data_IF_897295448418
#
_entry.id   IF_897295448418
#
_cell.length_a   1.000
_cell.length_b   1.000
_cell.length_c   1.000
_cell.angle_alpha   90.00
_cell.angle_beta   90.00
_cell.angle_gamma   90.00
#
_symmetry.space_group_name_H-M   'P 1'
#
loop_
_entity.id
_entity.type
_entity.pdbx_description
1 polymer ?
#
# COMPACT_ATOMS: atom_id res chain seq x y z
N UNK A 1 5.63 -42.47 -48.85
CA UNK A 1 6.22 -42.59 -47.52
C UNK A 1 7.31 -42.07 -47.50
N UNK A 2 7.20 -40.97 -46.53
CA UNK A 2 8.33 -39.64 -46.02
C UNK A 2 7.71 -39.28 -44.68
N UNK A 3 7.96 -40.26 -43.66
CA UNK A 3 7.73 -39.87 -42.41
C UNK A 3 9.26 -38.86 -41.97
N UNK A 4 8.62 -37.65 -42.12
CA UNK A 4 9.58 -36.58 -41.00
C UNK A 4 9.24 -36.45 -39.75
N UNK A 5 9.41 -36.70 -38.90
CA UNK A 5 9.60 -36.56 -37.39
C UNK A 5 10.37 -35.44 -36.81
N UNK A 6 10.09 -34.55 -37.17
CA UNK A 6 10.68 -33.16 -36.66
C UNK A 6 10.19 -32.92 -34.87
N UNK A 7 11.55 -33.87 -34.30
CA UNK A 7 11.32 -33.93 -32.14
C UNK A 7 12.28 -32.56 -32.16
N UNK A 8 11.70 -31.24 -32.54
CA UNK A 8 12.27 -30.62 -31.24
C UNK A 8 11.92 -30.42 -30.46
N UNK A 9 12.07 -30.82 -29.13
CA UNK A 9 12.07 -31.30 -27.54
C UNK A 9 13.47 -30.03 -27.60
N UNK A 10 13.10 -28.65 -27.64
CA UNK A 10 14.43 -27.55 -26.76
C UNK A 10 14.23 -28.08 -25.07
N UNK A 11 14.96 -28.93 -24.76
CA UNK A 11 15.22 -28.81 -23.30
C UNK A 11 16.72 -27.90 -23.17
N UNK A 12 16.08 -26.30 -22.97
CA UNK A 12 16.84 -25.21 -22.09
C UNK A 12 17.23 -25.85 -20.66
N UNK A 13 18.69 -26.50 -20.77
CA UNK A 13 19.11 -26.31 -19.59
C UNK A 13 19.72 -25.42 -19.18
N UNK A 14 18.39 -24.92 -18.46
CA UNK A 14 19.06 -23.56 -16.82
C UNK A 14 19.66 -24.61 -16.26
N UNK A 15 21.39 -24.27 -15.39
CA UNK A 15 21.28 -24.57 -14.23
C UNK A 15 20.34 -24.33 -13.14
N UNK A 16 19.88 -24.78 -12.38
CA UNK A 16 19.04 -24.42 -11.29
C UNK A 16 19.34 -23.08 -10.40
N UNK A 17 18.67 -22.52 -10.92
CA UNK A 17 19.31 -20.80 -10.30
C UNK A 17 18.53 -21.02 -8.30
N UNK A 18 19.12 -20.66 -7.86
CA UNK A 18 18.81 -21.03 -6.52
C UNK A 18 18.63 -19.49 -5.79
N UNK A 19 17.59 -19.73 -4.98
CA UNK A 19 16.56 -18.22 -4.34
C UNK A 19 18.11 -17.95 -3.11
N UNK A 20 18.33 -16.52 -3.34
CA UNK A 20 19.36 -15.47 -2.60
C UNK A 20 18.26 -15.70 -1.20
N UNK A 21 19.08 -15.20 -0.43
CA UNK A 21 18.80 -14.68 1.03
C UNK A 21 18.20 -13.04 0.87
N UNK A 22 16.67 -12.78 1.02
CA UNK A 22 16.44 -11.61 0.68
C UNK A 22 15.51 -11.58 2.19
N UNK A 23 15.28 -12.19 2.80
CA UNK A 23 15.30 -11.56 4.16
C UNK A 23 15.21 -10.49 5.10
N UNK A 24 15.11 -9.88 5.72
CA UNK A 24 15.39 -8.26 6.24
C UNK A 24 15.64 -7.33 5.35
N UNK A 25 15.92 -7.49 4.47
CA UNK A 25 16.03 -6.85 3.00
C UNK A 25 14.68 -5.88 2.37
N UNK A 26 15.72 -4.36 2.01
CA UNK A 26 14.46 -3.76 1.47
C UNK A 26 13.96 -4.62 0.15
N UNK A 27 12.81 -4.36 -0.49
CA UNK A 27 12.58 -4.78 -1.27
C UNK A 27 12.94 -4.63 -2.38
N UNK A 28 13.49 -3.12 -2.70
CA UNK A 28 14.51 -3.09 -3.74
C UNK A 28 15.13 -3.69 -4.39
N UNK A 29 16.13 -3.60 -2.85
CA UNK A 29 17.10 -4.76 -3.08
C UNK A 29 16.99 -6.31 -3.28
N UNK A 30 16.00 -6.18 -2.49
CA UNK A 30 15.79 -8.13 -3.00
C UNK A 30 15.34 -8.28 -4.33
N UNK A 31 14.45 -7.55 -5.01
CA UNK A 31 14.19 -7.66 -6.34
C UNK A 31 15.50 -7.72 -6.73
N UNK A 32 16.25 -6.49 -7.18
CA UNK A 32 17.81 -6.61 -7.99
C UNK A 32 18.81 -7.70 -7.54
N UNK A 33 18.53 -8.73 -6.29
CA UNK A 33 19.16 -9.50 -5.77
C UNK A 33 18.68 -10.77 -6.93
N UNK A 34 17.31 -10.86 -6.22
CA UNK A 34 16.44 -12.10 -7.58
C UNK A 34 16.79 -12.35 -8.52
N UNK A 35 16.17 -10.79 -9.92
CA UNK A 35 16.76 -10.77 -11.08
C UNK A 35 18.92 -11.26 -11.22
N UNK A 36 19.49 -10.58 -10.22
CA UNK A 36 20.38 -10.61 -10.53
C UNK A 36 20.83 -12.78 -10.42
N UNK A 37 20.08 -13.56 -9.78
CA UNK A 37 20.18 -14.74 -9.09
C UNK A 37 19.51 -15.46 -10.67
N UNK A 38 19.05 -15.10 -11.82
CA UNK A 38 18.51 -15.28 -13.13
C UNK A 38 17.19 -15.27 -12.86
N UNK A 39 16.04 -14.47 -12.04
CA UNK A 39 14.77 -15.02 -11.94
C UNK A 39 14.02 -12.90 -11.81
N UNK A 40 13.27 -12.97 -13.30
CA UNK A 40 13.56 -11.38 -14.26
C UNK A 40 12.12 -11.68 -14.07
N UNK A 41 10.89 -12.35 -14.39
CA UNK A 41 9.82 -12.39 -15.25
C UNK A 41 8.34 -12.86 -14.07
N UNK A 42 8.50 -13.21 -13.47
CA UNK A 42 7.67 -13.68 -12.00
C UNK A 42 8.01 -13.64 -10.69
N UNK A 43 8.02 -12.71 -9.86
CA UNK A 43 8.10 -12.44 -8.25
C UNK A 43 6.70 -12.20 -7.75
N UNK A 44 6.05 -13.26 -6.64
CA UNK A 44 5.15 -12.54 -6.13
C UNK A 44 5.37 -12.02 -5.23
N UNK A 45 4.95 -10.99 -5.02
CA UNK A 45 4.75 -9.72 -4.12
C UNK A 45 3.64 -9.38 -3.40
N UNK A 46 3.57 -10.39 -1.79
CA UNK A 46 2.69 -10.35 -1.16
C UNK A 46 2.90 -9.19 0.05
N UNK A 47 1.64 -8.37 -0.18
CA UNK A 47 2.07 -7.28 1.03
C UNK A 47 1.39 -5.97 0.50
N UNK A 48 1.87 -4.53 1.04
CA UNK A 48 1.55 -3.00 0.44
C UNK A 48 -0.26 -2.91 1.21
N UNK A 49 -0.76 -3.91 1.78
CA UNK A 49 -1.73 -3.20 2.59
C UNK A 49 -3.25 -2.72 1.23
N UNK A 50 -4.06 -2.30 1.10
CA UNK A 50 -5.25 -2.38 0.39
C UNK A 50 -4.43 -1.78 -1.23
N UNK A 51 -3.55 -0.92 -0.70
CA UNK A 51 -2.77 -0.07 -2.43
C UNK A 51 -1.88 -0.64 -3.09
N UNK A 52 -1.42 -2.12 -2.28
CA UNK A 52 -0.10 -2.74 -2.84
C UNK A 52 0.62 -1.92 -2.45
N UNK A 53 2.42 -2.48 -3.36
CA UNK A 53 3.62 -1.43 -2.85
C UNK A 53 3.41 -0.29 -3.79
N UNK A 54 3.73 1.02 -3.41
CA UNK A 54 3.77 2.15 -4.11
C UNK A 54 5.53 2.20 -4.35
N UNK A 55 5.68 2.04 -3.48
CA UNK A 55 7.69 2.70 -3.58
C UNK A 55 8.24 1.66 -2.88
N UNK A 56 8.89 0.42 -3.06
CA UNK A 56 9.36 -0.66 -2.86
C UNK A 56 10.74 -0.28 -1.78
N UNK A 57 11.19 0.79 -2.46
CA UNK A 57 12.39 1.40 -1.23
C UNK A 57 11.96 1.60 0.61
N UNK A 58 10.62 1.52 0.14
CA UNK A 58 10.22 2.05 2.21
C UNK A 58 9.35 0.67 2.57
N UNK A 59 9.43 -0.53 1.93
CA UNK A 59 8.99 -2.05 2.49
C UNK A 59 10.44 -2.91 2.55
N UNK A 60 10.06 -3.64 3.86
CA UNK A 60 11.19 -4.81 3.81
C UNK A 60 10.93 -5.86 3.81
N UNK A 61 11.18 -7.07 3.27
CA UNK A 61 11.00 -8.34 3.51
C UNK A 61 10.71 -8.98 4.56
N UNK A 62 9.73 -9.66 4.96
CA UNK A 62 9.52 -10.32 6.41
C UNK A 62 9.79 -11.44 5.87
N UNK A 63 9.29 -12.00 4.22
CA UNK A 63 9.65 -14.04 4.81
C UNK A 63 9.69 -14.01 3.14
N UNK A 64 10.26 -15.19 2.90
CA UNK A 64 10.52 -15.54 1.67
C UNK A 64 10.36 -17.19 1.15
N UNK A 65 9.34 -17.30 0.27
CA UNK A 65 9.75 -18.81 -0.15
C UNK A 65 9.72 -18.84 -2.02
N UNK A 66 10.93 -19.58 -1.71
CA UNK A 66 11.22 -21.03 -1.28
C UNK A 66 12.60 -20.43 -0.52
N UNK A 67 12.35 -20.85 0.67
CA UNK A 67 13.72 -20.46 1.43
C UNK A 67 15.30 -20.24 0.99
N UNK A 68 15.94 -19.93 1.72
CA UNK A 68 17.82 -19.06 0.70
C UNK A 68 18.03 -20.47 0.59
N UNK A 69 18.81 -20.45 -0.71
CA UNK A 69 19.56 -21.63 -1.32
C UNK A 69 18.75 -22.46 -1.90
N UNK A 70 17.50 -22.77 -1.43
CA UNK A 70 16.58 -23.99 -2.47
C UNK A 70 16.30 -22.90 -3.84
N UNK A 71 16.14 -24.66 -4.37
CA UNK A 71 16.08 -24.76 -6.09
C UNK A 71 14.24 -23.86 -6.23
N UNK A 72 14.42 -22.88 -7.08
CA UNK A 72 12.81 -22.40 -7.36
C UNK A 72 12.50 -23.18 -8.30
N UNK A 73 11.65 -24.03 -8.13
CA UNK A 73 11.16 -24.98 -9.00
C UNK A 73 9.65 -24.33 -9.15
N UNK A 74 9.45 -23.19 -9.44
CA UNK A 74 7.57 -22.28 -9.35
C UNK A 74 8.05 -20.81 -9.62
N UNK A 75 6.66 -19.93 -9.23
CA UNK A 75 7.06 -18.62 -9.19
C UNK A 75 7.49 -18.35 -7.68
N UNK A 76 8.73 -17.88 -7.20
CA UNK A 76 9.34 -17.08 -6.01
C UNK A 76 7.75 -16.00 -5.54
N UNK A 77 7.92 -16.29 -4.26
CA UNK A 77 7.03 -15.62 -3.00
C UNK A 77 7.84 -14.72 -2.12
N UNK A 78 7.02 -13.70 -2.04
CA UNK A 78 7.60 -12.48 -0.66
C UNK A 78 6.85 -11.76 -0.44
N UNK A 79 7.08 -11.98 1.09
CA UNK A 79 6.09 -10.93 2.00
C UNK A 79 6.68 -9.95 2.28
N UNK A 80 6.38 -8.90 2.42
CA UNK A 80 6.57 -7.49 2.59
C UNK A 80 5.46 -6.65 3.54
N UNK A 81 6.52 -5.91 5.27
CA UNK A 81 5.49 -5.48 5.32
C UNK A 81 6.56 -3.74 5.95
N UNK A 82 6.40 -2.88 6.34
CA UNK A 82 6.59 -1.31 6.99
C UNK A 82 7.85 -2.25 8.03
N UNK A 83 7.35 -2.79 8.83
CA UNK A 83 8.26 -3.39 9.43
C UNK A 83 7.80 -4.79 10.10
N UNK A 84 8.84 -5.93 10.12
CA UNK A 84 8.73 -7.11 10.43
C UNK A 84 9.09 -7.12 11.87
N UNK A 85 7.68 -7.67 12.47
CA UNK A 85 7.08 -7.89 13.66
C UNK A 85 7.90 -9.36 14.03
N UNK A 86 8.98 -9.78 14.91
CA UNK A 86 9.61 -10.99 14.05
C UNK A 86 8.47 -12.09 15.73
N UNK A 87 7.49 -11.60 15.88
CA UNK A 87 6.19 -12.34 17.14
C UNK A 87 5.01 -11.74 16.59
N UNK A 88 4.43 -12.74 16.40
CA UNK A 88 2.71 -12.43 16.16
C UNK A 88 2.13 -12.28 14.95
N UNK A 89 2.59 -13.12 13.82
CA UNK A 89 1.01 -12.87 12.52
C UNK A 89 0.02 -13.53 12.96
N UNK A 90 -0.94 -13.48 13.46
CA UNK A 90 -2.22 -13.78 12.93
C UNK A 90 -3.26 -13.13 14.77
N UNK A 91 -3.66 -12.07 13.94
CA UNK A 91 -5.46 -11.61 14.45
C UNK A 91 -5.97 -10.72 13.29
N UNK A 92 -7.16 -11.82 12.54
CA UNK A 92 -8.40 -11.44 11.71
C UNK A 92 -9.62 -11.25 12.80
N UNK A 93 -10.06 -10.26 12.90
CA UNK A 93 -11.35 -9.68 13.63
C UNK A 93 -11.12 -8.22 14.31
N UNK A 94 -11.90 -6.79 13.89
CA UNK A 94 -13.06 -7.24 13.78
C UNK A 94 -13.74 -6.15 13.21
N UNK A 95 -14.65 -6.82 12.15
CA UNK A 95 -15.81 -6.25 11.64
C UNK A 95 -16.80 -5.22 12.41
N UNK A 96 -16.95 -4.14 11.75
CA UNK A 96 -18.29 -3.61 11.83
C UNK A 96 -19.37 -3.15 12.75
N UNK A 97 -19.91 -2.06 12.96
CA UNK A 97 -21.42 -1.69 12.89
C UNK A 97 -22.22 -1.76 14.24
N UNK A 98 -22.08 0.40 14.87
CA UNK A 98 -23.08 -0.02 15.16
C UNK A 98 -23.29 1.23 14.99
N UNK A 99 -23.77 2.29 13.65
CA UNK A 99 -25.37 2.13 13.62
C UNK A 99 -26.05 2.78 14.76
N UNK A 100 -26.06 3.80 15.38
CA UNK A 100 -27.40 4.06 16.26
C UNK A 100 -27.69 5.63 15.45
N UNK A 101 -29.09 5.52 14.87
CA UNK A 101 -29.83 6.38 14.01
C UNK A 101 -30.75 7.02 15.33
N UNK A 102 -30.08 8.69 14.82
CA UNK A 102 -31.05 9.71 15.44
C UNK A 102 -31.20 11.01 14.67
N UNK A 103 -32.25 10.26 13.76
CA UNK A 103 -33.06 11.29 13.00
C UNK A 103 -33.80 12.42 14.18
N UNK A 104 -33.41 13.82 14.13
CA UNK A 104 -34.00 14.98 14.36
C UNK A 104 -34.02 15.94 12.88
N UNK A 105 -35.52 15.60 12.51
CA UNK A 105 -35.64 16.66 11.61
C UNK A 105 -36.53 17.91 11.74
N UNK A 106 -35.67 18.90 11.58
CA UNK A 106 -36.21 20.37 11.62
C UNK A 106 -36.18 20.54 10.26
N UNK A 107 -37.07 20.79 9.74
CA UNK A 107 -37.71 21.75 8.36
C UNK A 107 -37.71 22.87 8.24
N UNK A 108 -36.92 23.48 7.35
CA UNK A 108 -37.77 24.28 6.38
C UNK A 108 -37.17 24.86 5.58
N UNK A 109 -37.17 24.97 3.81
CA UNK A 109 -37.04 25.90 2.73
C UNK A 109 -38.13 27.04 2.50
N UNK A 110 -38.02 27.85 2.45
CA UNK A 110 -37.15 27.98 0.39
C UNK A 110 -36.59 29.62 -0.11
N UNK A 111 -35.73 29.51 -0.86
CA UNK A 111 -35.58 30.53 -2.06
C UNK A 111 -34.17 30.92 -2.91
N UNK A 112 -34.17 30.16 -3.92
CA UNK A 112 -32.98 30.67 -4.88
C UNK A 112 -33.68 32.20 -5.29
N UNK A 113 -32.49 32.89 -5.44
CA UNK A 113 -32.38 33.29 -7.10
C UNK A 113 -31.00 33.01 -7.68
N UNK A 114 -30.73 33.37 -8.80
CA UNK A 114 -30.49 32.65 -10.33
C UNK A 114 -29.12 33.49 -10.91
N UNK A 115 -27.76 32.76 -10.78
CA UNK A 115 -26.43 32.80 -11.35
C UNK A 115 -25.93 34.05 -12.07
N UNK A 116 -24.81 34.39 -11.60
CA UNK A 116 -23.88 34.67 -12.10
C UNK A 116 -22.50 34.23 -12.20
N UNK A 117 -22.09 33.92 -13.37
CA UNK A 117 -21.16 33.19 -13.29
C UNK A 117 -19.96 33.80 -13.10
N UNK A 118 -19.05 33.85 -12.83
CA UNK A 118 -17.56 34.19 -12.32
C UNK A 118 -16.64 33.02 -12.34
N UNK A 119 -15.54 33.77 -13.29
CA UNK A 119 -14.32 32.35 -13.87
C UNK A 119 -13.91 31.92 -12.57
N UNK A 120 -13.34 30.56 -11.94
CA UNK A 120 -12.93 29.63 -11.25
C UNK A 120 -11.83 30.90 -11.07
N UNK A 121 -11.52 31.34 -10.05
CA UNK A 121 -10.33 32.10 -9.27
C UNK A 121 -9.82 30.83 -8.88
N UNK A 122 -8.08 30.55 -8.57
CA UNK A 122 -7.30 29.45 -8.18
C UNK A 122 -8.06 29.62 -6.49
N UNK A 123 -7.70 28.19 -6.15
CA UNK A 123 -7.54 28.04 -4.88
C UNK A 123 -7.21 28.89 -3.62
N UNK A 124 -7.44 30.29 -3.06
CA UNK A 124 -6.76 30.86 -2.05
C UNK A 124 -6.40 29.85 -1.37
N UNK A 125 -5.53 29.22 -0.56
CA UNK A 125 -5.14 28.73 0.81
C UNK A 125 -5.72 29.25 1.85
N UNK A 126 -6.86 28.82 1.90
CA UNK A 126 -7.45 30.03 3.00
C UNK A 126 -5.84 29.40 4.78
N UNK A 127 -5.44 30.93 4.65
CA UNK A 127 -4.36 30.97 5.76
C UNK A 127 -5.21 31.33 7.07
N UNK A 128 -5.02 30.27 8.41
CA UNK A 128 -5.37 30.22 9.12
C UNK A 128 -3.84 30.00 10.59
N UNK A 129 -4.41 31.14 11.40
CA UNK A 129 -3.46 31.56 12.52
C UNK A 129 -3.29 29.87 13.41
N UNK A 130 -2.28 29.30 13.82
CA UNK A 130 -2.03 28.44 14.26
C UNK A 130 -2.43 29.07 16.36
N UNK A 131 -3.03 28.12 17.03
CA UNK A 131 -3.37 28.17 18.85
C UNK A 131 -2.39 28.25 19.46
N UNK A 132 -2.25 28.23 20.46
CA UNK A 132 -1.52 27.66 21.55
C UNK A 132 -1.95 25.99 21.87
N UNK A 133 -1.05 24.95 21.06
CA UNK A 133 -1.81 23.90 21.36
C UNK A 133 -0.45 22.80 22.92
N UNK A 134 -0.21 24.11 23.44
CA UNK A 134 1.03 23.05 24.15
C UNK A 134 0.74 23.15 25.52
N UNK A 135 0.24 21.97 25.97
CA UNK A 135 -0.48 21.25 27.53
C UNK A 135 -1.91 21.15 27.57
N UNK A 136 -2.47 21.11 25.81
CA UNK A 136 -4.10 20.98 25.38
C UNK A 136 -4.17 19.03 25.59
N UNK A 137 -4.85 18.49 25.51
CA UNK A 137 -4.83 16.87 25.30
C UNK A 137 -5.28 16.88 24.04
N UNK A 138 -5.18 15.87 23.52
CA UNK A 138 -4.90 15.59 22.12
C UNK A 138 -6.35 15.80 21.38
N UNK A 139 -7.58 15.06 21.79
CA UNK A 139 -8.86 15.84 21.45
C UNK A 139 -9.21 17.43 21.42
N UNK A 140 -8.72 17.99 22.90
CA UNK A 140 -8.93 19.61 22.27
C UNK A 140 -8.19 20.16 21.66
N UNK A 141 -7.02 19.70 21.39
CA UNK A 141 -5.68 20.21 20.05
C UNK A 141 -6.34 19.99 18.44
N UNK A 142 -7.17 18.87 18.30
CA UNK A 142 -7.77 18.23 17.32
C UNK A 142 -8.97 19.44 17.23
N UNK A 143 -9.99 19.59 18.23
CA UNK A 143 -11.05 20.31 18.21
C UNK A 143 -10.63 21.63 17.89
N UNK A 144 -9.82 21.98 18.44
CA UNK A 144 -9.61 23.55 18.40
C UNK A 144 -8.87 23.92 16.88
N UNK A 145 -8.51 23.02 16.11
CA UNK A 145 -8.16 23.37 14.53
C UNK A 145 -9.31 23.22 13.92
N UNK A 146 -9.90 21.67 14.40
CA UNK A 146 -10.89 22.20 13.34
C UNK A 146 -11.82 22.56 13.45
N UNK A 147 -12.15 23.56 14.45
CA UNK A 147 -13.39 24.64 15.05
C UNK A 147 -12.64 25.93 13.87
N UNK A 148 -11.35 25.76 13.60
CA UNK A 148 -10.77 26.75 12.98
C UNK A 148 -10.85 26.64 11.37
N UNK A 149 -11.32 25.30 10.63
CA UNK A 149 -11.22 25.07 9.23
C UNK A 149 -10.00 24.20 8.93
N UNK A 150 -9.07 24.05 10.05
CA UNK A 150 -8.15 22.91 9.58
C UNK A 150 -8.12 21.34 9.22
N UNK A 151 -9.19 21.03 8.65
CA UNK A 151 -9.50 20.00 8.30
C UNK A 151 -8.67 19.05 7.40
N UNK A 152 -7.78 19.48 6.58
CA UNK A 152 -6.73 18.81 5.90
C UNK A 152 -5.59 18.79 5.90
N UNK A 153 -5.04 17.37 6.63
CA UNK A 153 -3.73 17.64 6.50
C UNK A 153 -3.70 16.62 5.25
N UNK A 154 -4.01 17.02 4.04
CA UNK A 154 -3.98 15.74 3.08
C UNK A 154 -2.61 15.65 2.96
N UNK A 155 -2.47 14.51 2.89
CA UNK A 155 -1.02 13.95 2.67
C UNK A 155 -1.03 13.87 1.56
N UNK A 156 0.28 14.53 0.76
CA UNK A 156 0.59 14.59 -0.70
C UNK A 156 1.34 13.73 -1.03
#
# INVERSE_FOLDING_TARGET
>A
MFAIALSVAGCSGGEPNTMPDVVGKRLDIALSDVERAGFDDEVEVLGGGAFGVLDESNWTVCSQEPESGAEIAGVPRISVDRTCDTDDSMNPQATQKDEDTDEEQAATAPAKPKKKKRKPAAPVADTFVMPALVGMNLQEAQNALQDRGSFLLTET
#
